data_IF_004922120327
#
_entry.id   IF_004922120327
#
_cell.length_a   1.000
_cell.length_b   1.000
_cell.length_c   1.000
_cell.angle_alpha   90.00
_cell.angle_beta   90.00
_cell.angle_gamma   90.00
#
_symmetry.space_group_name_H-M   'P 1'
#
loop_
_entity.id
_entity.type
_entity.pdbx_description
1 polymer ?
#
# COMPACT_ATOMS: atom_id res chain seq x y z
N UNK A 1 36.21 -38.44 38.06
CA UNK A 1 35.12 -37.22 38.28
C UNK A 1 35.02 -36.47 36.87
N UNK A 2 36.12 -36.57 36.15
CA UNK A 2 36.43 -35.81 34.94
C UNK A 2 35.48 -36.13 33.96
N UNK A 3 35.46 -37.06 33.37
CA UNK A 3 34.53 -37.48 32.34
C UNK A 3 33.29 -37.65 32.53
N UNK A 4 32.25 -37.59 33.84
CA UNK A 4 31.04 -37.08 33.67
C UNK A 4 30.67 -35.75 33.24
N UNK A 5 31.52 -34.74 34.01
CA UNK A 5 31.66 -33.34 33.61
C UNK A 5 31.33 -33.33 32.28
N UNK A 6 32.70 -33.94 31.49
CA UNK A 6 32.54 -33.67 29.81
C UNK A 6 31.34 -34.08 29.19
N UNK A 7 30.78 -35.07 29.58
CA UNK A 7 29.66 -35.41 28.95
C UNK A 7 28.66 -34.67 28.91
N UNK A 8 28.51 -34.37 30.68
CA UNK A 8 27.12 -33.12 30.43
C UNK A 8 27.49 -31.80 30.12
N UNK A 9 28.89 -31.43 29.90
CA UNK A 9 29.14 -30.00 28.95
C UNK A 9 28.72 -30.83 27.57
N UNK A 10 28.90 -31.46 26.90
CA UNK A 10 28.87 -32.17 25.35
C UNK A 10 27.26 -32.30 25.38
N UNK A 11 26.67 -32.46 26.38
CA UNK A 11 25.14 -32.78 26.01
C UNK A 11 24.19 -31.45 26.22
N UNK A 12 24.81 -30.48 27.22
CA UNK A 12 24.42 -29.13 27.25
C UNK A 12 24.36 -28.13 25.88
N UNK A 13 25.92 -28.77 25.21
CA UNK A 13 26.40 -27.74 23.71
C UNK A 13 25.15 -28.57 22.93
N UNK A 14 24.93 -29.86 22.83
CA UNK A 14 23.88 -30.24 21.87
C UNK A 14 22.84 -29.70 22.02
N UNK A 15 22.27 -29.56 23.20
CA UNK A 15 21.01 -29.05 23.31
C UNK A 15 20.85 -27.46 23.66
N UNK A 16 21.68 -26.86 23.07
CA UNK A 16 22.10 -25.21 23.16
C UNK A 16 22.04 -25.17 21.45
N UNK A 17 22.78 -26.36 20.61
CA UNK A 17 22.41 -26.15 19.26
C UNK A 17 21.22 -26.55 18.54
N UNK A 18 20.32 -27.47 19.19
CA UNK A 18 19.05 -27.54 19.19
C UNK A 18 18.24 -26.92 19.19
N UNK A 19 18.16 -26.15 20.13
CA UNK A 19 17.17 -25.12 20.54
C UNK A 19 17.83 -23.91 20.28
N UNK A 20 18.60 -23.30 19.08
CA UNK A 20 18.83 -22.75 18.27
C UNK A 20 18.37 -22.89 16.81
N UNK A 21 18.74 -24.05 16.85
CA UNK A 21 17.92 -24.17 15.62
C UNK A 21 16.41 -24.19 15.48
N UNK A 22 15.89 -24.48 16.10
CA UNK A 22 14.53 -24.76 15.93
C UNK A 22 13.95 -23.46 16.65
N UNK A 23 15.07 -22.26 17.21
CA UNK A 23 14.66 -20.83 17.51
C UNK A 23 14.45 -19.85 16.19
N UNK A 24 15.41 -20.59 15.01
CA UNK A 24 15.60 -20.20 13.79
C UNK A 24 14.79 -20.52 13.02
N UNK A 25 13.87 -21.75 12.98
CA UNK A 25 13.31 -22.30 12.48
C UNK A 25 11.76 -21.63 12.44
N UNK A 26 11.31 -21.58 13.79
CA UNK A 26 10.35 -21.18 14.02
C UNK A 26 10.31 -19.77 13.81
N UNK A 27 11.57 -18.78 13.66
CA UNK A 27 11.65 -17.27 13.36
C UNK A 27 11.17 -17.55 12.02
N UNK A 28 12.19 -18.00 11.29
CA UNK A 28 11.67 -17.87 9.89
C UNK A 28 10.48 -18.47 8.82
N UNK A 29 9.65 -19.39 9.93
CA UNK A 29 8.44 -19.71 9.74
C UNK A 29 6.92 -18.10 9.92
N UNK A 30 7.72 -17.81 11.46
CA UNK A 30 6.75 -16.51 11.48
C UNK A 30 6.46 -15.50 10.48
N UNK A 31 7.96 -15.17 9.29
CA UNK A 31 8.39 -14.18 9.19
C UNK A 31 8.02 -14.25 8.02
N UNK A 32 8.20 -15.63 7.54
CA UNK A 32 7.51 -15.98 6.09
C UNK A 32 5.87 -15.28 6.01
N UNK A 33 5.38 -15.67 6.77
CA UNK A 33 3.71 -15.47 7.13
C UNK A 33 3.35 -14.28 7.01
N UNK A 34 4.13 -13.38 7.85
CA UNK A 34 4.23 -11.81 7.89
C UNK A 34 4.18 -10.74 6.39
N UNK A 35 5.26 -11.71 5.28
CA UNK A 35 5.93 -10.95 5.00
C UNK A 35 4.27 -11.51 3.34
N UNK A 36 3.63 -12.82 3.37
CA UNK A 36 2.34 -12.59 2.96
C UNK A 36 1.64 -12.12 2.86
N UNK A 37 0.86 -11.90 4.16
CA UNK A 37 0.16 -10.89 4.89
C UNK A 37 0.53 -9.38 4.09
N UNK A 38 2.30 -9.32 3.80
CA UNK A 38 2.34 -7.79 3.97
C UNK A 38 2.14 -7.32 2.10
N UNK A 39 2.04 -8.96 1.53
CA UNK A 39 2.45 -8.43 0.09
C UNK A 39 0.65 -8.73 -0.47
N UNK A 40 -0.08 -9.33 0.08
CA UNK A 40 -1.56 -8.83 -0.05
C UNK A 40 -1.73 -7.34 0.18
N UNK A 41 -1.48 -7.10 1.63
CA UNK A 41 -1.77 -5.27 1.41
C UNK A 41 -0.88 -4.58 0.70
N UNK A 42 0.14 -4.87 0.10
CA UNK A 42 0.53 -3.87 -0.76
C UNK A 42 -0.10 -4.15 -2.22
N UNK A 43 -0.57 -4.92 -2.60
CA UNK A 43 -1.91 -5.77 -3.42
C UNK A 43 -3.19 -5.31 -3.74
N UNK A 44 -3.42 -4.76 -2.47
CA UNK A 44 -4.72 -4.06 -2.23
C UNK A 44 -4.58 -2.82 -2.36
N UNK A 45 -3.30 -1.87 -1.86
CA UNK A 45 -2.90 -0.85 -1.98
C UNK A 45 -2.97 -0.09 -3.64
N UNK A 46 -2.18 -1.25 -3.94
CA UNK A 46 -2.24 -1.08 -6.11
C UNK A 46 -3.43 -0.78 -6.60
N UNK A 47 -4.28 -1.72 -6.42
CA UNK A 47 -5.40 -1.76 -7.24
C UNK A 47 -6.18 -1.03 -6.73
N UNK A 48 -6.21 -0.29 -5.53
CA UNK A 48 -7.10 0.84 -4.77
C UNK A 48 -6.54 2.07 -5.48
N UNK A 49 -5.42 2.09 -5.70
CA UNK A 49 -4.39 3.31 -6.27
C UNK A 49 -4.93 3.45 -7.60
N UNK A 50 -5.06 2.14 -8.55
CA UNK A 50 -5.77 2.06 -9.75
C UNK A 50 -6.77 2.46 -9.99
N UNK A 51 -8.12 1.93 -8.77
CA UNK A 51 -9.49 2.13 -8.83
C UNK A 51 -9.53 3.75 -8.35
N UNK A 52 -8.74 4.50 -8.14
CA UNK A 52 -8.67 5.99 -8.21
C UNK A 52 -8.40 6.72 -9.31
N UNK A 53 -7.12 6.62 -10.02
CA UNK A 53 -7.06 6.77 -11.08
C UNK A 53 -7.96 6.52 -11.93
N UNK A 54 -8.87 5.74 -12.54
CA UNK A 54 -10.38 5.12 -12.91
C UNK A 54 -11.06 6.35 -12.67
N UNK A 55 -11.50 6.11 -11.85
CA UNK A 55 -12.31 7.45 -10.88
C UNK A 55 -12.09 8.79 -11.17
N UNK A 56 -10.62 9.02 -10.96
CA UNK A 56 -9.84 10.60 -11.72
C UNK A 56 -10.61 10.54 -13.28
N UNK A 57 -10.53 10.12 -13.78
CA UNK A 57 -10.87 9.86 -15.00
C UNK A 57 -12.63 9.83 -15.48
N UNK A 58 -13.00 9.37 -14.61
CA UNK A 58 -14.51 9.16 -14.92
C UNK A 58 -15.47 10.54 -14.36
N UNK A 59 -14.59 11.04 -13.53
CA UNK A 59 -15.30 12.13 -12.58
C UNK A 59 -15.90 13.33 -12.55
N UNK A 60 -15.26 14.31 -13.37
CA UNK A 60 -14.94 15.59 -12.96
C UNK A 60 -15.18 16.92 -14.39
N UNK A 61 -14.71 16.47 -15.20
CA UNK A 61 -14.79 17.46 -16.58
C UNK A 61 -15.65 16.97 -17.84
N UNK A 62 -15.46 15.77 -18.18
CA UNK A 62 -16.30 15.10 -19.96
C UNK A 62 -17.63 15.05 -19.55
N UNK A 63 -18.37 14.39 -18.42
CA UNK A 63 -19.27 14.35 -18.77
C UNK A 63 -20.24 15.70 -18.26
N UNK A 64 -19.57 16.34 -17.34
CA UNK A 64 -20.37 18.01 -16.65
C UNK A 64 -20.21 18.81 -18.41
N UNK A 65 -19.29 18.67 -18.95
CA UNK A 65 -18.94 19.59 -20.16
C UNK A 65 -20.09 18.66 -21.30
N UNK A 66 -20.07 17.53 -21.82
CA UNK A 66 -20.82 17.12 -22.46
C UNK A 66 -22.28 17.22 -21.97
N UNK A 67 -22.47 17.52 -21.01
CA UNK A 67 -24.09 17.59 -20.78
C UNK A 67 -24.45 19.01 -20.37
N UNK A 68 -23.42 19.51 -19.70
CA UNK A 68 -23.51 21.53 -20.49
C UNK A 68 -23.83 21.85 -21.79
N UNK A 69 -23.25 21.18 -23.28
CA UNK A 69 -23.00 21.18 -23.89
C UNK A 69 -23.81 21.38 -24.69
N UNK A 70 -23.94 19.50 -24.84
CA UNK A 70 -25.43 19.30 -25.61
C UNK A 70 -26.43 19.38 -24.71
N UNK A 71 -27.37 19.31 -23.61
CA UNK A 71 -28.43 19.56 -23.03
C UNK A 71 -28.86 21.09 -22.98
N UNK A 72 -27.30 22.17 -22.60
CA UNK A 72 -27.96 23.44 -22.20
C UNK A 72 -27.35 24.45 -23.41
N UNK A 73 -26.54 23.92 -24.31
CA UNK A 73 -26.06 24.37 -25.20
C UNK A 73 -24.79 25.82 -24.83
N UNK A 74 -24.35 25.43 -23.47
CA UNK A 74 -23.55 26.35 -23.33
C UNK A 74 -22.40 25.85 -23.98
N UNK A 75 -21.81 27.25 -23.98
CA UNK A 75 -20.29 27.74 -24.91
C UNK A 75 -19.06 28.02 -23.65
N UNK A 76 -17.68 27.52 -23.75
CA UNK A 76 -16.67 27.63 -22.87
C UNK A 76 -16.46 29.74 -22.89
N UNK A 77 -16.24 29.40 -21.72
CA UNK A 77 -15.94 31.15 -21.53
C UNK A 77 -14.48 31.76 -21.88
N UNK A 78 -14.28 31.56 -22.81
CA UNK A 78 -13.01 32.61 -23.64
C UNK A 78 -12.41 33.52 -22.82
N UNK A 79 -11.00 33.77 -22.56
CA UNK A 79 -10.92 35.23 -21.38
C UNK A 79 -11.12 36.48 -22.31
N UNK A 80 -11.51 36.77 -23.54
CA UNK A 80 -11.80 37.79 -24.35
C UNK A 80 -13.54 38.00 -23.78
N UNK A 81 -13.21 37.84 -23.14
CA UNK A 81 -15.51 37.88 -22.75
C UNK A 81 -15.46 37.98 -20.66
N UNK A 82 -14.40 38.48 -20.54
CA UNK A 82 -14.26 38.58 -18.98
C UNK A 82 -14.98 40.09 -18.71
N UNK A 83 -15.96 40.24 -18.58
CA UNK A 83 -16.17 41.86 -18.24
C UNK A 83 -15.81 42.09 -16.58
N UNK A 84 -14.87 42.72 -16.06
CA UNK A 84 -14.26 42.91 -14.55
C UNK A 84 -15.16 44.12 -14.27
N UNK A 85 -16.60 43.89 -14.02
CA UNK A 85 -17.00 45.01 -13.06
C UNK A 85 -16.52 45.59 -11.93
N UNK A 86 -15.90 46.76 -11.96
CA UNK A 86 -15.62 47.37 -10.96
C UNK A 86 -16.41 48.08 -9.89
N UNK A 87 -16.72 47.61 -9.04
CA UNK A 87 -18.01 48.17 -8.02
C UNK A 87 -17.31 50.29 -8.21
N UNK A 88 -18.71 50.63 -8.27
CA UNK A 88 -18.27 52.37 -8.68
C UNK A 88 -18.41 53.11 -7.11
N UNK A 89 -17.72 53.72 -7.08
CA UNK A 89 -17.81 54.72 -6.35
C UNK A 89 -18.91 55.73 -6.77
#
# INVERSE_FOLDING_TARGET
MTGKLCVVLSALLVCCGLSLVNAQYQSRHLLIDLERAQALSRQLDIDWAQLQLDQSTLGKHERIESIARRDLSMTPLTAARTQYLTEGE
#
